data_IF_554457126434
#
_entry.id   IF_554457126434
#
_cell.length_a   1.000
_cell.length_b   1.000
_cell.length_c   1.000
_cell.angle_alpha   90.00
_cell.angle_beta   90.00
_cell.angle_gamma   90.00
#
_symmetry.space_group_name_H-M   'P 1'
#
loop_
_entity.id
_entity.type
_entity.pdbx_description
1 polymer ?
#
# COMPACT_ATOMS: atom_id res chain seq x y z
N UNK A 1 18.39 22.74 5.30
CA UNK A 1 17.38 22.55 3.77
C UNK A 1 16.96 21.56 4.06
N UNK A 2 15.69 21.57 3.97
CA UNK A 2 14.46 20.64 3.88
C UNK A 2 14.03 19.89 2.24
N UNK A 3 14.30 19.06 1.94
CA UNK A 3 13.84 18.68 0.60
C UNK A 3 12.90 17.41 0.95
N UNK A 4 11.73 17.25 0.38
CA UNK A 4 10.88 16.11 0.81
C UNK A 4 11.82 14.90 -0.32
N UNK A 5 12.09 13.33 0.72
CA UNK A 5 12.67 12.56 0.05
C UNK A 5 11.45 11.78 -0.86
N UNK A 6 9.92 12.13 -0.16
CA UNK A 6 8.85 11.55 -0.96
C UNK A 6 8.99 12.39 -1.88
N UNK A 7 7.72 12.28 -3.19
CA UNK A 7 7.87 12.75 -4.25
C UNK A 7 6.63 14.13 -3.98
N UNK A 8 6.52 14.91 -5.01
CA UNK A 8 5.80 15.95 -5.01
C UNK A 8 4.28 15.45 -4.92
N UNK A 9 3.44 14.37 -4.85
CA UNK A 9 2.55 13.83 -4.37
C UNK A 9 2.25 12.85 -3.70
N UNK A 10 1.53 13.08 -2.65
CA UNK A 10 1.31 12.35 -1.40
C UNK A 10 0.50 10.92 -1.66
N UNK A 11 0.35 10.70 -2.85
CA UNK A 11 -0.77 9.59 -3.39
C UNK A 11 -0.12 9.36 -4.73
N UNK A 12 -0.12 8.16 -4.99
CA UNK A 12 -0.38 7.52 -6.26
C UNK A 12 -0.92 7.57 -7.48
N UNK A 13 -0.55 8.93 -8.32
CA UNK A 13 -0.82 9.31 -9.43
C UNK A 13 -1.48 7.70 -10.32
N UNK A 14 -3.03 8.06 -10.24
CA UNK A 14 -3.31 6.66 -11.27
C UNK A 14 -3.45 7.04 -12.44
N UNK A 15 -2.62 7.31 -13.15
CA UNK A 15 -2.89 7.29 -15.36
C UNK A 15 -3.25 6.03 -15.57
N UNK A 16 -4.45 6.12 -16.34
CA UNK A 16 -5.05 5.39 -17.34
C UNK A 16 -3.70 4.57 -17.83
N UNK A 17 -3.72 2.84 -18.56
CA UNK A 17 -3.14 2.91 -19.36
C UNK A 17 -3.27 2.58 -20.39
N UNK A 18 -2.08 3.88 -21.12
CA UNK A 18 -1.99 4.47 -22.54
C UNK A 18 -0.56 4.21 -22.97
N UNK A 19 -0.39 4.30 -24.50
CA UNK A 19 0.92 4.42 -24.76
C UNK A 19 0.79 5.54 -25.76
N UNK A 20 0.52 6.88 -25.41
CA UNK A 20 0.19 7.79 -26.69
C UNK A 20 0.01 9.21 -25.81
N UNK A 21 0.61 8.91 -25.11
CA UNK A 21 1.07 10.65 -24.04
C UNK A 21 2.02 11.36 -24.66
N UNK A 22 1.60 12.70 -25.56
CA UNK A 22 2.73 13.26 -25.91
C UNK A 22 3.87 14.47 -24.87
N UNK A 23 2.48 15.09 -23.82
CA UNK A 23 3.29 15.60 -22.93
C UNK A 23 2.47 15.57 -21.44
N UNK A 24 3.46 16.06 -20.89
CA UNK A 24 3.40 16.01 -19.02
C UNK A 24 3.15 17.80 -19.05
N UNK A 25 2.07 18.44 -18.40
CA UNK A 25 2.03 19.90 -18.23
C UNK A 25 2.19 20.02 -16.50
N UNK A 26 3.07 20.78 -15.91
CA UNK A 26 2.85 21.31 -14.35
C UNK A 26 2.25 22.58 -14.35
N UNK A 27 1.53 23.08 -13.74
CA UNK A 27 1.50 24.20 -13.30
C UNK A 27 1.48 23.98 -11.78
N UNK A 28 1.88 25.13 -11.10
CA UNK A 28 2.17 25.29 -9.92
C UNK A 28 1.44 26.44 -9.46
N UNK A 29 0.73 26.52 -8.30
CA UNK A 29 -0.23 27.91 -8.15
C UNK A 29 -0.57 27.46 -6.19
N UNK A 30 -1.50 28.53 -5.77
CA UNK A 30 -1.77 28.77 -4.41
C UNK A 30 -1.31 29.66 -3.97
N UNK A 31 -1.96 30.24 -2.97
CA UNK A 31 -1.82 31.21 -1.56
C UNK A 31 -0.28 31.49 -1.00
N UNK A 32 0.47 30.55 -1.17
CA UNK A 32 1.61 30.66 -0.46
C UNK A 32 2.98 30.30 -1.42
N UNK A 33 2.72 29.77 -2.73
CA UNK A 33 3.85 29.72 -3.28
C UNK A 33 4.69 31.34 -3.85
N UNK A 34 6.02 30.50 -3.25
CA UNK A 34 6.71 31.89 -3.80
C UNK A 34 8.10 31.45 -4.08
N UNK A 35 7.58 31.82 -5.34
CA UNK A 35 9.07 31.68 -7.06
C UNK A 35 10.32 32.17 -6.43
N UNK A 36 10.64 32.24 -5.78
CA UNK A 36 12.11 32.51 -4.70
C UNK A 36 12.72 31.78 -4.43
N UNK A 37 11.63 30.83 -3.56
CA UNK A 37 11.92 30.30 -2.31
C UNK A 37 11.85 28.86 -3.11
N UNK A 38 10.73 28.54 -3.54
CA UNK A 38 10.33 27.29 -3.93
C UNK A 38 10.82 27.06 -5.49
N UNK A 39 10.62 25.43 -5.69
CA UNK A 39 11.54 25.30 -6.75
C UNK A 39 10.61 23.84 -7.31
N UNK A 40 10.63 23.08 -8.30
CA UNK A 40 10.60 21.84 -8.64
C UNK A 40 11.79 20.92 -8.37
N UNK A 41 12.15 19.89 -8.01
CA UNK A 41 13.44 18.68 -8.84
C UNK A 41 13.20 17.98 -9.06
N UNK A 42 13.58 17.57 -11.23
CA UNK A 42 13.63 17.08 -11.76
C UNK A 42 14.51 15.94 -11.64
N UNK A 43 15.38 15.82 -12.86
CA UNK A 43 17.10 15.94 -12.40
C UNK A 43 17.97 16.59 -11.55
N UNK A 44 17.40 18.47 -11.62
CA UNK A 44 18.21 18.81 -10.99
C UNK A 44 17.33 19.97 -10.47
N UNK A 45 17.59 20.70 -9.59
CA UNK A 45 16.73 21.98 -9.04
C UNK A 45 16.17 22.78 -10.23
N UNK A 46 14.76 23.01 -10.15
CA UNK A 46 14.40 23.79 -11.12
C UNK A 46 14.07 25.07 -10.26
N UNK A 47 14.24 26.14 -10.67
CA UNK A 47 13.78 27.65 -10.03
C UNK A 47 12.58 28.02 -11.26
N UNK A 48 11.80 28.49 -10.15
CA UNK A 48 10.46 29.11 -10.66
C UNK A 48 10.23 30.41 -10.48
N UNK A 49 11.06 31.01 -10.70
CA UNK A 49 11.05 32.82 -10.35
C UNK A 49 11.62 32.99 -11.95
N UNK A 50 12.20 32.28 -13.28
CA UNK A 50 12.63 32.41 -14.02
C UNK A 50 12.27 31.51 -15.75
N UNK A 51 11.88 31.78 -16.60
CA UNK A 51 11.68 30.61 -17.92
C UNK A 51 12.99 29.62 -18.18
N UNK A 52 13.17 28.35 -17.91
CA UNK A 52 13.98 27.81 -18.69
C UNK A 52 13.88 27.09 -20.25
N UNK A 53 14.70 27.53 -20.93
CA UNK A 53 14.23 27.10 -22.07
C UNK A 53 14.51 25.33 -22.53
N UNK A 54 13.78 25.01 -22.90
CA UNK A 54 13.84 23.11 -23.39
C UNK A 54 15.04 22.97 -23.31
N UNK A 55 15.64 22.00 -22.34
CA UNK A 55 16.44 20.60 -22.04
C UNK A 55 16.35 19.51 -22.77
N UNK A 56 16.98 18.90 -23.24
CA UNK A 56 16.88 17.10 -24.03
C UNK A 56 17.91 16.60 -23.44
N UNK A 57 17.59 15.02 -23.82
CA UNK A 57 18.42 14.01 -23.43
C UNK A 57 18.08 13.85 -21.94
N UNK A 58 17.61 14.39 -21.16
CA UNK A 58 16.96 13.92 -19.82
C UNK A 58 16.66 12.71 -18.85
N UNK A 59 16.93 12.29 -18.25
CA UNK A 59 15.83 11.72 -17.41
C UNK A 59 15.40 11.66 -16.19
N UNK A 60 14.19 11.31 -15.72
CA UNK A 60 13.27 11.41 -14.67
C UNK A 60 12.72 10.59 -14.33
N UNK A 61 12.85 9.75 -13.03
CA UNK A 61 12.59 8.72 -12.62
C UNK A 61 12.53 7.11 -13.61
N UNK A 62 13.77 7.85 -14.07
CA UNK A 62 13.96 6.34 -14.79
C UNK A 62 13.93 6.29 -16.14
N UNK A 63 13.19 7.02 -16.48
CA UNK A 63 12.50 7.52 -17.89
C UNK A 63 13.82 8.13 -18.66
N UNK A 64 14.20 7.83 -19.51
CA UNK A 64 15.50 8.42 -20.47
C UNK A 64 14.41 9.17 -21.39
N UNK A 65 15.74 10.20 -22.54
CA UNK A 65 15.52 10.35 -23.51
C UNK A 65 14.16 11.62 -23.67
N UNK A 66 14.29 12.45 -22.42
CA UNK A 66 13.04 13.43 -21.93
C UNK A 66 13.57 14.59 -22.32
N UNK A 67 12.63 15.86 -22.71
CA UNK A 67 12.62 17.17 -22.73
C UNK A 67 11.47 17.59 -21.73
N UNK A 68 12.67 18.70 -21.01
CA UNK A 68 11.44 19.54 -20.34
C UNK A 68 11.92 21.34 -20.50
N UNK A 69 10.69 21.82 -20.47
CA UNK A 69 10.79 23.42 -20.04
C UNK A 69 9.96 24.12 -19.11
N UNK A 70 10.49 25.21 -18.91
CA UNK A 70 9.53 26.00 -18.02
C UNK A 70 9.37 27.21 -18.11
N UNK A 71 8.00 27.72 -18.63
CA UNK A 71 7.83 29.35 -18.89
C UNK A 71 7.07 29.85 -17.59
N UNK A 72 8.15 30.85 -16.52
CA UNK A 72 8.20 31.40 -15.55
C UNK A 72 6.93 32.79 -15.75
N UNK A 73 6.45 32.51 -16.91
CA UNK A 73 5.20 33.83 -17.12
C UNK A 73 3.60 33.29 -17.20
N UNK A 74 3.56 32.15 -17.35
CA UNK A 74 2.97 30.83 -17.07
C UNK A 74 2.43 30.01 -16.07
N UNK A 75 3.97 29.77 -15.41
CA UNK A 75 4.41 29.42 -14.52
C UNK A 75 3.84 27.08 -14.89
N UNK A 76 4.08 27.04 -15.91
CA UNK A 76 4.27 26.02 -16.61
C UNK A 76 5.07 25.25 -16.82
N UNK A 77 5.64 24.26 -16.10
CA UNK A 77 6.67 23.08 -16.78
C UNK A 77 6.16 22.22 -17.74
N UNK A 78 6.54 22.24 -18.69
CA UNK A 78 6.12 20.88 -19.75
C UNK A 78 7.21 19.75 -20.11
N UNK A 79 7.10 18.73 -20.03
CA UNK A 79 7.81 17.65 -19.95
C UNK A 79 7.12 16.68 -21.45
N UNK A 80 8.05 16.31 -22.06
CA UNK A 80 7.66 15.72 -23.45
C UNK A 80 9.08 14.13 -23.75
N UNK A 81 9.02 13.47 -24.37
CA UNK A 81 10.11 12.70 -25.25
C UNK A 81 10.63 13.31 -26.15
N UNK A 82 11.75 12.82 -27.32
CA UNK A 82 11.87 13.59 -28.07
C UNK A 82 10.93 13.82 -29.37
N UNK A 83 10.53 14.51 -30.09
CA UNK A 83 9.16 15.11 -30.87
C UNK A 83 8.84 13.42 -31.76
N UNK A 84 7.76 13.36 -31.51
CA UNK A 84 7.22 11.78 -32.28
C UNK A 84 7.10 10.61 -31.71
N UNK A 85 7.84 10.76 -30.54
CA UNK A 85 7.79 9.56 -29.33
C UNK A 85 6.66 9.66 -28.20
N UNK A 86 5.89 9.06 -27.98
CA UNK A 86 5.22 8.93 -27.20
C UNK A 86 5.59 8.34 -25.96
N UNK A 87 4.97 8.67 -24.40
CA UNK A 87 5.01 8.46 -23.41
C UNK A 87 3.91 7.23 -22.78
N UNK A 88 4.50 6.29 -22.38
CA UNK A 88 3.01 5.34 -21.81
C UNK A 88 2.60 5.69 -20.74
N UNK A 89 2.05 5.57 -20.17
CA UNK A 89 1.20 5.64 -18.76
C UNK A 89 1.99 5.37 -17.57
N UNK A 90 2.87 4.33 -17.78
CA UNK A 90 3.84 3.97 -16.99
C UNK A 90 5.26 4.57 -16.67
N UNK A 91 5.50 5.67 -18.05
CA UNK A 91 6.67 6.48 -18.03
C UNK A 91 6.33 7.77 -17.72
N UNK A 92 4.45 8.48 -17.78
CA UNK A 92 3.96 9.04 -17.18
C UNK A 92 3.85 9.20 -15.33
N UNK A 93 3.69 7.74 -14.76
CA UNK A 93 3.84 7.46 -13.82
C UNK A 93 5.30 7.70 -12.80
N UNK A 94 5.97 6.81 -13.35
CA UNK A 94 7.54 7.31 -13.18
C UNK A 94 8.09 8.89 -13.58
N UNK A 95 7.63 9.43 -13.75
CA UNK A 95 8.05 10.82 -14.10
C UNK A 95 7.28 11.72 -13.15
N UNK A 96 6.12 11.11 -12.83
CA UNK A 96 5.16 12.12 -11.97
C UNK A 96 5.91 11.90 -10.51
N UNK A 97 6.28 10.63 -10.07
CA UNK A 97 6.79 10.03 -8.82
C UNK A 97 7.92 10.52 -8.22
N UNK A 98 8.55 10.66 -9.49
CA UNK A 98 10.16 11.36 -9.27
C UNK A 98 9.90 13.28 -8.61
N UNK A 99 9.26 13.68 -9.38
CA UNK A 99 9.63 14.82 -9.23
C UNK A 99 9.29 15.17 -8.07
N UNK A 100 10.40 16.42 -7.64
CA UNK A 100 9.83 16.76 -5.80
C UNK A 100 9.62 18.22 -6.07
N UNK A 101 9.41 18.27 -4.58
CA UNK A 101 9.20 20.05 -3.98
C UNK A 101 10.28 20.08 -3.44
N UNK A 102 10.64 21.51 -3.11
CA UNK A 102 11.77 22.24 -2.56
C UNK A 102 11.29 23.25 -2.14
N UNK A 103 11.29 23.84 -0.95
CA UNK A 103 10.74 24.66 -0.06
C UNK A 103 12.08 25.35 0.57
N UNK A 104 13.22 26.09 -0.20
CA UNK A 104 14.59 25.82 0.39
C UNK A 104 14.77 26.94 1.74
N UNK A 105 13.66 28.11 2.03
CA UNK A 105 13.35 28.65 3.52
C UNK A 105 12.04 28.16 3.68
N UNK A 106 11.27 27.40 4.31
CA UNK A 106 10.41 27.08 5.28
C UNK A 106 9.33 27.54 5.53
N UNK A 107 8.09 27.85 4.79
CA UNK A 107 6.96 28.66 5.11
C UNK A 107 5.88 27.98 4.91
N UNK A 108 5.23 27.94 6.51
CA UNK A 108 3.75 26.81 6.52
C UNK A 108 2.58 27.36 4.99
N UNK A 109 1.77 26.79 5.16
CA UNK A 109 0.10 26.74 4.15
C UNK A 109 0.13 26.40 2.83
N UNK A 110 -0.90 26.56 1.81
CA UNK A 110 -0.92 25.87 0.63
C UNK A 110 -0.38 26.33 -0.45
N UNK A 111 -0.18 25.45 -1.41
CA UNK A 111 0.24 25.46 -2.95
C UNK A 111 -0.51 24.43 -3.35
N UNK A 112 -0.88 24.21 -4.66
CA UNK A 112 -1.76 23.46 -5.38
C UNK A 112 -0.46 23.71 -6.63
N UNK A 113 -1.06 22.38 -7.43
CA UNK A 113 -0.28 22.00 -8.28
C UNK A 113 -1.64 21.24 -9.40
N UNK A 114 -1.73 21.88 -10.75
CA UNK A 114 -2.55 21.27 -12.02
C UNK A 114 -1.63 20.17 -12.70
N UNK A 115 -1.92 19.27 -12.66
CA UNK A 115 -1.28 18.16 -14.10
C UNK A 115 -2.46 18.36 -14.75
N UNK A 116 -1.69 18.30 -16.25
CA UNK A 116 -2.53 18.59 -17.22
C UNK A 116 -1.43 17.47 -18.29
N UNK A 117 -2.21 16.13 -18.50
CA UNK A 117 -1.90 15.15 -19.68
C UNK A 117 -2.51 15.30 -21.21
N UNK A 118 -1.78 15.39 -21.85
CA UNK A 118 -2.12 15.52 -23.78
C UNK A 118 -1.63 14.43 -24.43
N UNK A 119 -2.71 13.60 -24.86
CA UNK A 119 -1.84 12.32 -25.93
C UNK A 119 -1.29 12.94 -27.37
N UNK A 120 -1.29 12.62 -28.41
CA UNK A 120 -0.31 12.66 -29.46
C UNK A 120 -2.07 13.45 -30.58
N UNK A 121 -3.03 13.13 -30.18
CA UNK A 121 -3.98 13.41 -31.11
C UNK A 121 -4.40 14.91 -30.50
N UNK A 122 -3.98 15.51 -29.38
CA UNK A 122 -4.38 16.79 -28.71
C UNK A 122 -5.21 16.97 -27.69
N UNK A 123 -5.73 15.39 -27.39
CA UNK A 123 -6.64 15.75 -26.46
C UNK A 123 -6.22 15.47 -25.46
N UNK A 124 -6.69 16.44 -24.05
CA UNK A 124 -5.88 16.79 -22.90
C UNK A 124 -6.85 16.27 -21.58
N UNK A 125 -6.88 15.46 -20.56
CA UNK A 125 -7.47 15.68 -19.19
C UNK A 125 -6.24 16.36 -17.99
N UNK A 126 -6.69 16.77 -16.97
CA UNK A 126 -6.70 17.64 -16.19
C UNK A 126 -7.00 16.87 -14.50
N UNK A 127 -5.94 17.28 -13.65
CA UNK A 127 -6.10 16.74 -12.69
C UNK A 127 -5.36 18.17 -11.24
N UNK A 128 -6.35 18.40 -10.58
CA UNK A 128 -5.72 19.26 -9.18
C UNK A 128 -4.86 18.86 -7.83
N UNK A 129 -3.64 18.80 -7.74
CA UNK A 129 -3.53 18.59 -5.83
C UNK A 129 -3.27 19.55 -5.91
N UNK A 130 -3.20 19.53 -3.97
CA UNK A 130 -2.73 20.26 -2.87
C UNK A 130 -1.47 20.16 -2.09
N UNK A 131 -0.72 20.84 -1.84
CA UNK A 131 0.11 20.19 -1.01
C UNK A 131 0.38 21.81 0.25
N UNK A 132 0.12 20.73 1.38
CA UNK A 132 0.21 21.51 2.38
C UNK A 132 1.34 21.47 3.60
N UNK A 133 2.01 22.64 3.60
CA UNK A 133 3.40 22.65 4.25
C UNK A 133 3.03 23.07 6.02
N UNK A 134 3.15 21.95 6.73
CA UNK A 134 2.89 22.38 8.28
C UNK A 134 4.32 22.55 8.50
N UNK A 135 4.43 23.64 9.42
CA UNK A 135 5.32 24.14 10.06
C UNK A 135 5.03 24.09 11.74
N UNK A 136 4.36 23.82 12.12
CA UNK A 136 3.59 24.11 13.87
C UNK A 136 4.58 22.87 14.46
N UNK A 137 5.94 23.58 15.22
CA UNK A 137 6.79 22.70 16.08
C UNK A 137 5.56 22.24 17.20
N UNK A 138 6.46 20.76 16.89
CA UNK A 138 5.67 19.23 17.72
C UNK A 138 5.56 20.23 19.19
N UNK A 139 4.40 19.93 19.75
CA UNK A 139 4.09 20.42 21.31
C UNK A 139 5.38 19.88 21.86
N UNK A 140 6.05 20.31 22.81
CA UNK A 140 7.49 19.71 23.72
C UNK A 140 6.60 18.68 24.44
N UNK A 141 6.93 17.06 24.44
CA UNK A 141 6.67 16.31 24.77
C UNK A 141 7.23 16.44 26.31
N UNK A 142 6.91 16.64 27.52
CA UNK A 142 7.68 16.66 29.05
C UNK A 142 6.91 15.57 29.29
N UNK A 143 7.66 14.92 29.57
CA UNK A 143 8.24 13.22 30.55
C UNK A 143 8.04 13.48 31.86
N UNK A 144 7.17 13.30 32.65
CA UNK A 144 7.16 13.53 33.80
C UNK A 144 7.43 11.97 33.76
N UNK A 145 8.31 10.98 35.04
CA UNK A 145 8.86 9.65 35.42
C UNK A 145 7.35 9.46 35.90
N UNK A 146 6.60 8.47 35.00
CA UNK A 146 5.16 8.04 35.51
C UNK A 146 5.94 6.40 35.56
N UNK A 147 6.37 6.31 37.33
CA UNK A 147 6.82 5.21 37.83
C UNK A 147 5.50 4.05 37.40
N UNK A 148 5.62 3.04 36.66
CA UNK A 148 4.80 1.81 36.25
C UNK A 148 3.97 2.48 35.29
N UNK A 149 4.22 3.53 34.27
CA UNK A 149 3.37 3.36 33.04
C UNK A 149 3.91 3.51 31.89
N UNK A 150 5.29 3.52 32.05
CA UNK A 150 6.34 3.48 31.20
C UNK A 150 6.20 2.09 30.27
N UNK A 151 5.75 2.43 28.56
CA UNK A 151 5.97 1.18 27.76
C UNK A 151 7.28 1.63 27.21
N UNK A 152 8.04 0.30 27.66
CA UNK A 152 9.46 -0.25 26.78
C UNK A 152 9.37 -0.57 25.81
N UNK A 153 9.80 -0.04 24.41
CA UNK A 153 9.46 -1.17 23.33
C UNK A 153 11.09 -1.84 23.03
N UNK A 154 10.84 -2.99 23.23
CA UNK A 154 11.97 -3.97 23.22
C UNK A 154 11.79 -4.27 21.93
N UNK A 155 13.00 -4.26 20.91
CA UNK A 155 13.47 -5.00 19.75
C UNK A 155 13.73 -6.08 20.40
N UNK A 156 13.52 -7.51 19.70
CA UNK A 156 14.00 -8.37 19.42
C UNK A 156 13.85 -9.26 18.18
N UNK A 157 15.13 -9.33 17.93
CA UNK A 157 15.29 -10.25 16.81
C UNK A 157 15.23 -11.74 16.87
N UNK A 158 14.72 -12.75 16.36
CA UNK A 158 14.39 -13.84 15.38
C UNK A 158 15.85 -14.05 14.84
N UNK A 159 16.99 -14.86 15.69
CA UNK A 159 18.20 -15.27 15.52
C UNK A 159 17.83 -16.76 14.02
N UNK A 160 18.96 -17.22 13.71
CA UNK A 160 18.45 -18.54 12.30
C UNK A 160 18.40 -19.31 12.66
N UNK A 161 16.88 -19.23 13.13
CA UNK A 161 15.56 -20.69 13.28
C UNK A 161 14.79 -20.81 12.11
N UNK A 162 14.32 -20.05 11.46
CA UNK A 162 13.30 -20.12 10.90
C UNK A 162 13.08 -20.90 10.00
N UNK A 163 13.70 -21.80 9.33
CA UNK A 163 13.63 -23.31 8.81
C UNK A 163 14.72 -24.41 8.61
N UNK A 164 14.26 -26.06 8.64
CA UNK A 164 14.68 -26.91 9.01
C UNK A 164 15.72 -26.48 7.70
N UNK A 165 15.74 -26.62 6.57
CA UNK A 165 16.53 -26.83 5.33
C UNK A 165 17.31 -25.41 4.83
N UNK A 166 16.47 -24.16 5.32
CA UNK A 166 17.08 -22.82 5.25
C UNK A 166 16.52 -21.85 5.90
N UNK A 167 17.74 -21.73 7.44
CA UNK A 167 17.86 -20.75 8.56
C UNK A 167 16.97 -19.83 8.82
N UNK A 168 17.26 -19.30 7.88
CA UNK A 168 16.91 -17.37 7.30
C UNK A 168 15.64 -17.82 7.09
N UNK A 169 14.76 -18.59 6.69
CA UNK A 169 13.78 -18.24 5.64
C UNK A 169 12.46 -19.33 6.21
N UNK A 170 11.10 -18.91 6.24
CA UNK A 170 10.34 -20.06 6.31
C UNK A 170 9.11 -19.90 5.30
N UNK A 171 9.41 -21.50 4.40
CA UNK A 171 8.08 -21.51 3.56
C UNK A 171 6.58 -22.21 3.77
N UNK A 172 5.70 -21.87 3.25
CA UNK A 172 4.11 -22.46 3.90
C UNK A 172 3.99 -23.75 4.03
N UNK A 173 4.20 -24.16 5.67
CA UNK A 173 3.79 -25.04 6.15
C UNK A 173 5.59 -25.40 7.48
N UNK A 174 5.99 -24.63 6.60
CA UNK A 174 7.21 -24.61 7.74
C UNK A 174 6.92 -23.99 9.21
N UNK A 175 7.72 -24.09 10.67
CA UNK A 175 7.41 -23.54 11.70
C UNK A 175 8.26 -23.32 12.46
N UNK A 176 8.98 -21.92 12.46
CA UNK A 176 10.19 -21.81 13.45
C UNK A 176 10.10 -21.99 15.45
N UNK A 177 10.35 -22.52 15.81
CA UNK A 177 10.23 -22.79 17.27
C UNK A 177 11.09 -21.32 18.03
N UNK A 178 11.01 -20.02 18.00
CA UNK A 178 11.21 -19.41 18.97
C UNK A 178 10.51 -19.18 20.49
N UNK A 179 10.46 -20.20 21.11
CA UNK A 179 10.40 -20.04 22.48
C UNK A 179 11.59 -19.59 23.16
N UNK A 180 12.53 -19.94 22.84
CA UNK A 180 13.75 -19.01 23.82
C UNK A 180 13.47 -17.47 23.63
N UNK A 181 13.18 -16.85 22.78
CA UNK A 181 12.87 -15.52 23.14
C UNK A 181 11.77 -14.89 24.21
N UNK A 182 11.24 -15.83 24.59
CA UNK A 182 10.10 -15.14 25.45
C UNK A 182 11.01 -14.68 26.76
N UNK A 183 10.39 -13.47 26.81
CA UNK A 183 10.76 -12.52 28.18
C UNK A 183 10.36 -13.90 29.30
N UNK A 184 11.33 -13.73 30.48
CA UNK A 184 11.26 -14.36 31.77
C UNK A 184 9.84 -14.01 32.25
N UNK A 185 9.17 -14.78 32.96
CA UNK A 185 7.93 -14.27 33.23
C UNK A 185 6.56 -14.26 31.91
N UNK A 186 6.76 -14.09 31.16
CA UNK A 186 5.78 -13.94 30.08
C UNK A 186 5.32 -15.55 29.33
N UNK A 187 4.16 -15.61 29.64
CA UNK A 187 3.73 -17.03 28.37
C UNK A 187 3.73 -15.97 26.98
N UNK A 188 3.20 -17.18 25.92
CA UNK A 188 3.21 -17.30 24.55
C UNK A 188 2.53 -16.67 24.40
N UNK A 189 1.14 -16.26 24.87
CA UNK A 189 -0.43 -15.53 24.95
C UNK A 189 0.33 -14.04 25.21
N UNK A 190 0.76 -14.25 26.26
CA UNK A 190 1.04 -12.43 27.07
C UNK A 190 2.15 -12.30 25.81
N UNK A 191 3.14 -12.61 25.95
CA UNK A 191 4.39 -12.38 24.98
C UNK A 191 3.27 -11.48 23.35
N UNK A 192 2.74 -12.50 22.47
CA UNK A 192 2.20 -12.16 21.46
C UNK A 192 1.05 -10.85 21.44
N UNK A 193 0.56 -11.19 21.90
CA UNK A 193 -0.47 -9.74 22.68
C UNK A 193 0.01 -8.29 23.28
N UNK A 194 1.64 -8.29 23.63
CA UNK A 194 2.57 -7.17 24.28
C UNK A 194 3.27 -6.46 22.33
N UNK A 195 3.06 -7.90 22.01
CA UNK A 195 3.92 -6.86 20.37
C UNK A 195 3.25 -5.96 20.28
N UNK A 196 3.76 -5.00 19.25
CA UNK A 196 3.63 -3.81 18.43
C UNK A 196 3.31 -3.65 17.43
N UNK A 197 5.06 -4.25 16.43
CA UNK A 197 4.89 -4.71 15.07
C UNK A 197 5.92 -5.60 14.80
N UNK A 198 5.86 -5.69 14.04
CA UNK A 198 7.13 -6.61 13.23
C UNK A 198 7.58 -6.25 11.76
N UNK A 199 9.02 -6.49 11.84
CA UNK A 199 9.60 -6.02 10.52
C UNK A 199 10.45 -7.27 10.40
N UNK A 200 10.08 -7.81 9.04
CA UNK A 200 10.91 -8.52 8.12
C UNK A 200 11.83 -7.72 7.06
N UNK A 201 12.95 -8.68 7.04
CA UNK A 201 13.79 -8.32 5.54
C UNK A 201 13.21 -9.85 4.81
N UNK A 202 13.70 -9.82 3.11
CA UNK A 202 13.27 -11.18 2.33
C UNK A 202 14.60 -11.33 1.85
N UNK A 203 14.92 -12.60 1.43
CA UNK A 203 15.74 -13.30 0.86
C UNK A 203 15.39 -14.61 -0.06
N UNK A 204 16.65 -15.54 0.17
CA UNK A 204 16.88 -16.53 -0.43
C UNK A 204 17.15 -16.38 -2.27
N UNK A 205 17.48 -17.68 -2.52
CA UNK A 205 17.91 -17.61 -4.06
C UNK A 205 17.11 -16.78 -5.41
N UNK A 206 15.39 -16.67 -5.16
CA UNK A 206 14.86 -15.66 -6.05
C UNK A 206 15.51 -14.54 -6.09
N UNK A 207 15.70 -13.89 -4.66
CA UNK A 207 15.81 -12.08 -4.69
C UNK A 207 17.58 -11.77 -4.86
N UNK A 208 18.49 -12.78 -3.98
CA UNK A 208 19.85 -12.63 -3.84
C UNK A 208 20.74 -13.62 -4.60
N UNK A 209 20.00 -14.50 -5.49
CA UNK A 209 21.00 -15.11 -5.33
C UNK A 209 21.61 -16.53 -4.57
N UNK A 210 21.46 -16.58 -3.11
CA UNK A 210 21.82 -17.11 -2.11
C UNK A 210 20.70 -17.19 -0.82
N UNK A 211 20.43 -18.88 -0.66
CA UNK A 211 19.79 -18.79 0.18
C UNK A 211 19.26 -18.62 1.02
N UNK A 212 21.02 -18.08 1.84
CA UNK A 212 21.36 -17.48 3.09
C UNK A 212 21.22 -15.93 3.34
N UNK A 213 21.21 -15.02 2.60
CA UNK A 213 21.32 -13.44 2.60
C UNK A 213 19.93 -12.94 2.21
N UNK A 214 19.56 -11.89 3.03
CA UNK A 214 18.64 -10.88 2.64
C UNK A 214 18.75 -9.87 1.72
N UNK A 215 17.77 -9.17 1.33
CA UNK A 215 17.94 -7.69 1.09
C UNK A 215 17.07 -6.52 1.58
N UNK A 216 17.44 -5.84 2.20
CA UNK A 216 17.19 -5.09 3.04
C UNK A 216 15.93 -3.60 1.84
N UNK A 217 15.96 -3.74 0.72
CA UNK A 217 15.30 -2.91 -0.18
C UNK A 217 13.59 -4.10 -0.57
N UNK A 218 13.77 -5.17 -0.05
CA UNK A 218 12.61 -5.98 0.17
C UNK A 218 12.43 -6.14 1.22
N UNK A 219 11.81 -5.77 2.19
CA UNK A 219 11.46 -5.70 3.10
C UNK A 219 9.72 -5.41 3.41
N UNK A 220 9.35 -6.02 4.67
CA UNK A 220 7.68 -5.87 5.14
C UNK A 220 7.69 -5.18 6.79
N UNK A 221 6.85 -4.08 6.71
CA UNK A 221 6.20 -4.01 8.11
C UNK A 221 5.36 -3.74 8.30
N UNK A 222 4.77 -5.09 9.44
CA UNK A 222 3.43 -5.08 10.07
C UNK A 222 3.12 -4.56 11.05
N UNK A 223 2.17 -3.83 11.78
CA UNK A 223 1.78 -2.87 12.93
C UNK A 223 0.58 -3.26 13.08
N UNK A 224 -0.03 -3.54 14.51
CA UNK A 224 -0.99 -3.70 15.18
C UNK A 224 -1.09 -2.86 16.75
N UNK A 225 -1.58 -1.77 16.86
CA UNK A 225 -2.07 -0.93 17.85
C UNK A 225 -2.44 -1.46 19.17
N UNK A 226 -3.26 -2.65 18.95
CA UNK A 226 -3.67 -3.20 20.33
C UNK A 226 -3.01 -4.62 20.69
N UNK A 227 -2.21 -4.75 19.68
CA UNK A 227 -1.38 -6.11 19.53
C UNK A 227 -2.32 -6.94 19.19
N UNK A 228 -2.22 -8.17 19.24
CA UNK A 228 -3.11 -9.71 18.08
C UNK A 228 -2.64 -10.82 19.06
N UNK A 229 -3.42 -11.89 18.97
CA UNK A 229 -3.92 -12.89 19.43
C UNK A 229 -2.59 -14.02 18.73
N UNK A 230 -2.89 -15.58 19.28
CA UNK A 230 -2.42 -16.81 19.08
C UNK A 230 -3.53 -16.70 18.06
N UNK A 231 -2.87 -17.86 17.08
CA UNK A 231 -3.60 -18.37 15.54
C UNK A 231 -3.99 -17.35 14.87
N UNK A 232 -3.68 -15.91 15.33
CA UNK A 232 -4.24 -15.13 14.40
C UNK A 232 -3.20 -14.83 13.02
N UNK A 233 -4.12 -14.85 12.06
CA UNK A 233 -3.23 -14.78 10.63
C UNK A 233 -3.11 -13.50 10.57
N UNK A 234 -1.52 -13.12 9.95
CA UNK A 234 -0.86 -11.85 9.09
C UNK A 234 -0.20 -11.97 8.38
N UNK A 235 -0.19 -11.07 7.37
CA UNK A 235 0.41 -11.75 6.40
C UNK A 235 1.80 -10.04 6.03
N UNK A 236 2.80 -10.90 5.75
CA UNK A 236 4.00 -9.87 5.16
C UNK A 236 4.28 -9.82 3.67
N UNK A 237 4.47 -9.29 3.36
CA UNK A 237 4.41 -8.98 1.73
C UNK A 237 5.83 -8.02 1.46
N UNK A 238 6.21 -8.29 0.47
CA UNK A 238 7.29 -7.66 -0.23
C UNK A 238 6.69 -6.86 -1.52
N UNK A 239 7.17 -5.69 -2.17
CA UNK A 239 7.63 -5.72 -3.82
C UNK A 239 8.27 -6.66 -4.64
N UNK A 240 7.86 -6.92 -5.74
CA UNK A 240 9.00 -7.98 -6.31
C UNK A 240 9.18 -7.38 -7.99
N UNK A 241 9.59 -6.04 -7.77
CA UNK A 241 9.75 -5.76 -9.22
C UNK A 241 7.81 -5.22 -9.64
N UNK A 242 7.08 -5.82 -10.43
CA UNK A 242 5.48 -5.59 -10.69
C UNK A 242 4.65 -6.44 -9.76
N UNK A 243 5.16 -7.15 -9.51
CA UNK A 243 4.47 -8.48 -8.34
C UNK A 243 4.57 -7.70 -6.89
N UNK A 244 3.87 -7.98 -5.70
CA UNK A 244 3.66 -8.50 -4.60
C UNK A 244 3.59 -9.70 -4.45
N UNK A 245 4.33 -10.38 -3.27
CA UNK A 245 4.71 -11.57 -3.15
C UNK A 245 4.99 -12.07 -1.92
N UNK A 246 4.19 -12.36 -0.91
CA UNK A 246 4.71 -13.15 0.85
C UNK A 246 4.29 -13.88 0.76
N UNK A 247 3.95 -14.45 2.28
CA UNK A 247 3.66 -15.35 3.69
C UNK A 247 2.81 -15.01 4.27
N UNK A 248 1.52 -15.80 4.76
CA UNK A 248 1.14 -15.33 5.55
C UNK A 248 1.17 -16.15 6.84
N UNK A 249 1.25 -15.82 8.31
CA UNK A 249 2.19 -16.16 9.24
C UNK A 249 0.56 -16.24 10.17
N UNK A 250 1.18 -17.22 11.18
CA UNK A 250 0.48 -16.92 12.54
C UNK A 250 1.36 -17.76 13.70
N UNK A 251 1.18 -16.65 15.06
CA UNK A 251 2.14 -17.63 16.06
C UNK A 251 1.19 -18.42 16.76
N UNK A 252 1.74 -19.85 17.36
CA UNK A 252 1.31 -20.39 17.53
C UNK A 252 1.45 -21.34 19.04
N UNK A 253 0.70 -21.65 19.62
CA UNK A 253 1.29 -22.48 21.21
C UNK A 253 0.78 -23.23 21.65
N UNK A 254 1.23 -24.69 20.83
CA UNK A 254 0.81 -25.79 21.21
C UNK A 254 0.26 -26.25 22.13
N UNK A 255 1.38 -26.19 23.51
CA UNK A 255 0.94 -26.81 24.59
C UNK A 255 1.01 -25.39 26.22
N UNK A 256 0.41 -23.90 25.24
CA UNK A 256 0.64 -22.52 26.14
C UNK A 256 2.22 -22.02 26.82
N UNK A 257 3.27 -23.27 26.57
CA UNK A 257 4.39 -23.03 27.04
C UNK A 257 5.65 -22.67 25.54
N UNK A 258 5.57 -23.12 25.06
CA UNK A 258 6.42 -23.18 23.48
C UNK A 258 5.62 -21.92 22.88
N UNK A 259 6.30 -20.90 21.99
CA UNK A 259 6.08 -20.28 20.86
C UNK A 259 6.49 -20.91 19.42
N UNK A 260 5.60 -20.70 18.52
CA UNK A 260 6.21 -21.20 17.32
C UNK A 260 5.48 -19.97 16.50
N UNK A 261 6.92 -19.68 15.52
CA UNK A 261 6.23 -19.08 14.12
C UNK A 261 5.91 -19.68 13.16
N UNK A 262 4.85 -19.90 12.49
CA UNK A 262 4.43 -20.79 11.29
C UNK A 262 3.93 -20.00 10.17
N UNK A 263 4.92 -20.86 9.06
CA UNK A 263 4.35 -19.81 7.34
C UNK A 263 3.16 -20.95 7.39
N UNK A 264 1.88 -20.20 6.93
CA UNK A 264 1.03 -20.92 6.68
C UNK A 264 0.38 -21.03 5.28
N UNK A 265 0.51 -20.10 4.53
CA UNK A 265 1.04 -19.98 2.60
C UNK A 265 0.93 -19.14 2.19
N UNK A 266 1.74 -19.58 1.46
CA UNK A 266 2.53 -18.24 0.67
C UNK A 266 1.55 -17.71 -0.72
N UNK A 267 1.68 -16.06 -0.80
CA UNK A 267 0.65 -15.72 -1.83
C UNK A 267 2.21 -14.79 -3.12
N UNK A 268 1.29 -14.67 -4.38
CA UNK A 268 1.62 -14.03 -5.33
C UNK A 268 0.60 -13.11 -5.76
N UNK A 269 0.84 -11.96 -6.34
CA UNK A 269 0.07 -11.31 -7.03
C UNK A 269 0.66 -10.24 -7.86
N UNK A 270 0.61 -10.75 -9.55
CA UNK A 270 1.20 -9.94 -10.22
C UNK A 270 0.46 -8.61 -10.61
N UNK A 271 1.36 -7.56 -11.32
CA UNK A 271 0.74 -6.50 -11.76
C UNK A 271 0.16 -6.05 -10.45
N UNK A 272 0.76 -5.90 -9.13
CA UNK A 272 0.25 -5.48 -8.12
C UNK A 272 0.83 -4.51 -7.35
N UNK A 273 0.41 -3.39 -6.33
CA UNK A 273 1.04 -2.66 -5.86
C UNK A 273 0.84 -2.74 -4.21
N UNK A 274 2.13 -3.42 -3.49
CA UNK A 274 2.36 -3.67 -2.03
C UNK A 274 1.51 -2.72 -0.99
N UNK A 275 1.50 -1.26 -1.41
CA UNK A 275 -0.05 -0.64 -0.63
C UNK A 275 -1.37 -0.64 -1.61
N UNK A 276 -1.50 -1.32 -3.05
CA UNK A 276 -2.85 -2.07 -2.86
C UNK A 276 -3.06 -3.03 -2.25
N UNK A 277 -2.41 -3.93 -2.16
CA UNK A 277 -2.55 -4.88 -1.36
C UNK A 277 -3.86 -5.08 -0.52
N UNK A 278 -4.74 -5.12 -0.50
CA UNK A 278 -5.57 -4.70 0.51
C UNK A 278 -6.20 -6.61 0.59
N UNK A 279 -5.75 -7.55 0.94
CA UNK A 279 -6.88 -9.05 1.61
C UNK A 279 -7.51 -8.19 2.84
N UNK A 280 -8.84 -7.88 2.81
CA UNK A 280 -9.79 -8.26 4.14
C UNK A 280 -9.17 -9.16 5.39
N UNK A 281 -8.75 -8.79 6.20
CA UNK A 281 -8.63 -9.42 7.24
C UNK A 281 -10.07 -9.69 7.64
N UNK A 282 -10.38 -11.13 8.32
CA UNK A 282 -11.97 -11.48 8.41
C UNK A 282 -12.75 -10.31 9.78
N UNK A 283 -13.81 -10.01 9.60
CA UNK A 283 -14.63 -9.07 10.07
C UNK A 283 -14.61 -10.22 11.38
N UNK A 284 -14.49 -9.16 12.57
CA UNK A 284 -14.42 -9.36 13.81
C UNK A 284 -15.89 -9.66 14.34
N UNK A 285 -17.11 -10.27 13.72
CA UNK A 285 -18.45 -9.83 14.00
C UNK A 285 -18.75 -9.95 15.17
N UNK A 286 -19.28 -7.93 15.36
CA UNK A 286 -20.01 -7.84 16.62
C UNK A 286 -21.28 -9.25 16.65
N UNK A 287 -21.29 -10.14 17.21
CA UNK A 287 -22.42 -10.70 17.96
C UNK A 287 -22.29 -11.46 19.10
N UNK A 288 -22.29 -10.79 20.00
CA UNK A 288 -21.87 -11.12 21.17
C UNK A 288 -22.36 -9.89 23.01
N UNK A 289 -23.33 -9.88 22.58
CA UNK A 289 -24.11 -8.90 23.94
C UNK A 289 -25.64 -9.38 23.86
N UNK A 290 -26.07 -10.39 24.03
CA UNK A 290 -26.73 -10.01 25.83
C UNK A 290 -27.58 -9.22 26.56
N UNK A 291 -28.63 -9.90 26.08
CA UNK A 291 -29.87 -9.58 26.70
C UNK A 291 -30.23 -10.66 27.10
N UNK A 292 -30.38 -11.45 28.28
CA UNK A 292 -31.03 -12.15 29.08
C UNK A 292 -31.39 -12.75 30.55
N UNK A 293 -32.55 -11.46 30.70
CA UNK A 293 -33.81 -11.61 31.55
C UNK A 293 -34.52 -10.47 30.95
N UNK A 294 -36.07 -11.24 31.15
CA UNK A 294 -37.00 -11.26 32.33
C UNK A 294 -37.77 -12.60 31.92
N UNK A 295 -38.27 -13.76 32.11
CA UNK A 295 -39.36 -14.81 32.35
C UNK A 295 -40.66 -13.76 33.01
N UNK A 296 -41.94 -13.88 32.28
CA UNK A 296 -43.04 -14.07 32.86
C UNK A 296 -43.76 -13.23 31.23
N UNK A 297 -45.08 -13.63 31.11
CA UNK A 297 -45.91 -14.56 31.55
C UNK A 297 -47.09 -14.87 30.57
N UNK A 298 -47.93 -15.61 31.11
CA UNK A 298 -49.35 -16.09 30.75
C UNK A 298 -49.92 -15.37 28.55
N UNK A 299 -50.82 -16.58 28.14
CA UNK A 299 -51.77 -16.59 27.87
C UNK A 299 -52.27 -16.30 26.05
N UNK A 300 -53.13 -17.18 25.61
CA UNK A 300 -54.05 -16.74 24.63
C UNK A 300 -53.28 -16.93 23.00
N UNK A 301 -53.32 -18.19 22.62
CA UNK A 301 -54.74 -18.46 21.16
C UNK A 301 -55.02 -17.34 20.23
N UNK A 302 -55.34 -17.60 19.45
CA UNK A 302 -56.06 -17.15 18.30
C UNK A 302 -56.37 -18.37 16.76
N UNK A 303 -56.68 -19.02 16.60
CA UNK A 303 -57.03 -19.67 14.93
C UNK A 303 -56.36 -19.33 13.60
N UNK A 304 -55.67 -20.26 12.91
CA UNK A 304 -56.73 -21.74 12.08
C UNK A 304 -57.95 -21.09 10.57
N UNK A 305 -57.12 -21.56 9.38
CA UNK A 305 -57.92 -22.00 8.29
C UNK A 305 -56.39 -22.59 7.44
N UNK A 306 -56.31 -23.78 6.60
CA UNK A 306 -57.29 -24.19 6.01
C UNK A 306 -57.69 -23.06 4.94
N UNK A 307 -57.43 -24.00 3.24
CA UNK A 307 -57.22 -25.06 2.50
C UNK A 307 -57.43 -24.73 1.23
N UNK A 308 -57.21 -25.26 -0.13
CA UNK A 308 -56.03 -26.44 -0.21
C UNK A 308 -56.08 -26.96 -1.87
N UNK A 309 -55.43 -27.63 -2.09
CA UNK A 309 -55.67 -29.08 -3.31
C UNK A 309 -54.65 -28.49 -5.14
N UNK A 310 -54.10 -28.97 -5.51
CA UNK A 310 -53.66 -30.43 -6.14
C UNK A 310 -54.57 -30.17 -6.97
N UNK A 311 -53.98 -31.11 -7.68
CA UNK A 311 -52.83 -31.15 -9.44
C UNK A 311 -52.39 -31.82 -10.51
N UNK A 312 -51.65 -31.47 -11.50
CA UNK A 312 -51.59 -32.49 -12.46
C UNK A 312 -50.89 -31.84 -14.39
N UNK A 313 -50.19 -32.22 -14.66
CA UNK A 313 -49.60 -33.21 -14.92
C UNK A 313 -49.34 -33.82 -16.11
N UNK A 314 -47.86 -34.16 -17.25
CA UNK A 314 -47.91 -34.22 -18.05
C UNK A 314 -47.12 -33.30 -19.50
N UNK A 315 -46.00 -33.36 -19.95
CA UNK A 315 -44.99 -34.30 -20.53
C UNK A 315 -44.91 -34.56 -22.14
N UNK A 316 -43.83 -33.74 -22.60
CA UNK A 316 -42.92 -34.28 -23.44
C UNK A 316 -43.46 -34.84 -25.14
N UNK A 317 -43.02 -34.70 -26.18
CA UNK A 317 -41.95 -34.61 -26.71
C UNK A 317 -40.68 -33.70 -27.80
N UNK A 318 -39.80 -33.76 -28.43
CA UNK A 318 -39.26 -33.04 -29.18
C UNK A 318 -39.51 -33.60 -30.51
N UNK A 319 -39.08 -33.14 -31.88
CA UNK A 319 -38.29 -33.86 -32.52
C UNK A 319 -37.32 -32.82 -33.20
N UNK A 320 -36.59 -32.95 -34.40
CA UNK A 320 -35.40 -32.26 -34.52
C UNK A 320 -35.10 -31.43 -35.97
N UNK A 321 -34.00 -30.86 -36.20
CA UNK A 321 -33.71 -30.52 -37.43
C UNK A 321 -34.05 -29.19 -38.27
N UNK A 322 -32.83 -29.13 -39.25
CA UNK A 322 -32.48 -27.50 -40.65
C UNK A 322 -31.88 -26.54 -39.47
N UNK A 323 -31.01 -25.67 -39.79
CA UNK A 323 -29.74 -26.25 -40.64
C UNK A 323 -29.69 -24.96 -41.84
N UNK A 324 -29.04 -24.17 -41.62
CA UNK A 324 -28.11 -23.55 -43.46
C UNK A 324 -27.37 -22.38 -42.83
N UNK A 325 -26.29 -22.50 -43.60
CA UNK A 325 -25.66 -20.89 -43.45
C UNK A 325 -26.52 -20.04 -44.64
N UNK A 326 -25.67 -18.63 -44.58
CA UNK A 326 -25.32 -18.02 -45.96
C UNK A 326 -24.25 -17.03 -45.27
N UNK A 327 -23.42 -16.57 -45.91
CA UNK A 327 -22.41 -15.08 -45.50
C UNK A 327 -22.43 -14.23 -44.30
#
# INVERSE_FOLDING_TARGET
MWSSTEGLFAHDIAVWPTNDISSIRIRLDGPQLDLQKDKLVLDVPLALNASLATVSGKSIGGVSGLSYGYDGSTQVLTISKSPGVPMSGLDTRAILKAIQYQNATPSAGDRSATITLTDVAGNSSNTGVTLSVDMTAPASITGTLVNNKQISYKMLSIPDIMGDTNKHNLHSGESADITSLLPAGMTAATFVSSLKGIFAEWGGVPITNDANTTDKHYNSVFSFPSGFGLDTTFSMAHQGGDYVKGENFTFASPDGRQLLLKAVSGFYSALTDVYAFRRQLPDLGEHGRQGDRVQRGDGGRLFADHAGQHPGAGHVPRPDHHGHQYQ
#
